data_IF_376892604432
#
_entry.id   IF_376892604432
#
_cell.length_a   1.000
_cell.length_b   1.000
_cell.length_c   1.000
_cell.angle_alpha   90.00
_cell.angle_beta   90.00
_cell.angle_gamma   90.00
#
_symmetry.space_group_name_H-M   'P 1'
#
loop_
_entity.id
_entity.type
_entity.pdbx_description
1 polymer ?
#
# COMPACT_ATOMS: atom_id res chain seq x y z
N UNK A 1 77.76 76.69 62.47
CA UNK A 1 76.67 75.62 62.09
C UNK A 1 75.01 76.13 61.66
N UNK A 2 75.12 77.57 61.42
CA UNK A 2 73.69 77.75 61.04
C UNK A 2 73.50 78.48 59.94
N UNK A 3 74.51 77.82 58.78
CA UNK A 3 74.33 78.06 57.31
C UNK A 3 73.33 76.72 56.37
N UNK A 4 73.59 75.31 57.13
CA UNK A 4 73.08 74.22 55.93
C UNK A 4 71.11 74.11 56.70
N UNK A 5 70.66 74.75 57.14
CA UNK A 5 69.37 74.28 57.87
C UNK A 5 68.30 74.77 56.41
N UNK A 6 68.41 75.98 55.59
CA UNK A 6 67.82 76.68 54.83
C UNK A 6 67.83 75.66 53.73
N UNK A 7 68.79 74.64 53.12
CA UNK A 7 68.89 73.87 51.78
C UNK A 7 67.96 72.49 52.07
N UNK A 8 67.82 72.29 53.05
CA UNK A 8 67.24 70.95 53.37
C UNK A 8 66.00 70.84 53.74
N UNK A 9 65.40 71.72 53.38
CA UNK A 9 63.98 71.79 53.63
C UNK A 9 62.95 72.14 52.84
N UNK A 10 63.74 72.34 51.35
CA UNK A 10 63.68 72.35 49.78
C UNK A 10 63.42 70.70 49.08
N UNK A 11 64.92 70.52 49.69
CA UNK A 11 65.44 68.90 48.90
C UNK A 11 64.16 67.50 49.53
N UNK A 12 63.91 68.11 50.69
CA UNK A 12 62.72 66.53 51.12
C UNK A 12 61.65 66.83 51.06
N UNK A 13 61.27 68.24 50.71
CA UNK A 13 59.66 68.35 49.83
C UNK A 13 60.08 67.76 48.61
N UNK A 14 61.07 67.90 47.45
CA UNK A 14 61.35 67.68 46.23
C UNK A 14 61.14 66.32 46.18
N UNK A 15 61.91 65.75 47.27
CA UNK A 15 61.85 63.82 47.39
C UNK A 15 60.40 63.38 47.91
N UNK A 16 59.39 63.95 48.69
CA UNK A 16 58.21 63.77 48.89
C UNK A 16 57.31 63.63 47.43
N UNK A 17 57.74 65.01 46.77
CA UNK A 17 56.95 65.23 45.38
C UNK A 17 57.03 64.19 44.37
N UNK A 18 58.28 63.84 44.47
CA UNK A 18 58.75 62.42 43.66
C UNK A 18 58.44 61.24 43.64
N UNK A 19 58.29 60.78 44.75
CA UNK A 19 57.84 59.62 45.83
C UNK A 19 56.46 59.11 45.39
N UNK A 20 55.34 60.66 45.79
CA UNK A 20 54.01 60.62 45.51
C UNK A 20 53.87 60.73 44.04
N UNK A 21 54.18 61.18 43.13
CA UNK A 21 54.01 61.19 41.73
C UNK A 21 54.55 59.19 41.41
N UNK A 22 55.96 59.15 41.48
CA UNK A 22 55.95 57.66 41.09
C UNK A 22 54.81 56.72 41.78
N UNK A 23 53.94 56.67 43.09
CA UNK A 23 52.74 55.40 43.47
C UNK A 23 51.78 56.05 42.67
N UNK A 24 51.28 57.62 42.15
CA UNK A 24 50.71 57.76 41.47
C UNK A 24 50.45 57.09 40.09
N UNK A 25 51.93 57.23 39.23
CA UNK A 25 51.84 56.85 37.93
C UNK A 25 51.63 54.85 37.52
N UNK A 26 52.66 54.38 38.88
CA UNK A 26 52.17 52.84 38.79
C UNK A 26 50.80 52.22 39.12
N UNK A 27 50.00 52.78 39.84
CA UNK A 27 49.14 52.56 39.62
C UNK A 27 47.51 52.63 38.66
N UNK A 28 48.25 53.95 38.03
CA UNK A 28 47.42 54.33 36.30
C UNK A 28 47.56 53.24 35.34
N UNK A 29 48.88 52.78 35.39
CA UNK A 29 48.98 51.39 34.22
C UNK A 29 48.40 49.99 34.36
N UNK A 30 48.14 49.63 35.64
CA UNK A 30 47.81 48.78 36.15
C UNK A 30 46.07 48.51 35.86
N UNK A 31 45.54 49.74 36.10
CA UNK A 31 44.16 50.18 36.20
C UNK A 31 43.83 50.27 34.41
N UNK A 32 44.72 50.70 33.28
CA UNK A 32 44.07 50.69 32.15
C UNK A 32 43.89 49.02 31.29
N UNK A 33 45.64 48.54 31.45
CA UNK A 33 45.32 47.38 31.15
C UNK A 33 44.15 46.15 31.81
N UNK A 34 43.47 46.24 33.10
CA UNK A 34 42.55 45.87 33.57
C UNK A 34 41.37 46.65 33.11
N UNK A 35 41.35 47.11 32.61
CA UNK A 35 39.81 48.40 31.62
C UNK A 35 39.71 47.60 30.59
N UNK A 36 40.93 47.67 29.62
CA UNK A 36 41.36 47.04 28.39
C UNK A 36 40.95 45.68 27.92
N UNK A 37 41.49 44.98 29.31
CA UNK A 37 41.24 43.43 29.02
C UNK A 37 39.47 43.18 29.64
N UNK A 38 39.11 44.18 30.64
CA UNK A 38 37.34 43.99 30.72
C UNK A 38 36.63 44.11 29.38
N UNK A 39 37.07 45.28 28.53
CA UNK A 39 36.45 45.64 26.98
C UNK A 39 36.45 44.87 26.31
N UNK A 40 37.63 44.08 26.39
CA UNK A 40 37.83 42.97 25.16
C UNK A 40 37.45 41.83 25.51
N UNK A 41 36.94 41.09 26.97
CA UNK A 41 35.97 40.29 27.43
C UNK A 41 34.48 40.74 27.14
N UNK A 42 33.98 41.98 27.24
CA UNK A 42 32.24 42.33 26.97
C UNK A 42 32.39 42.00 25.55
N UNK A 43 33.31 42.65 24.68
CA UNK A 43 33.29 42.48 23.20
C UNK A 43 33.00 40.75 23.13
N UNK A 44 34.27 39.92 23.48
CA UNK A 44 33.70 38.79 22.97
C UNK A 44 32.86 38.05 23.53
N UNK A 45 31.77 38.42 24.78
CA UNK A 45 30.55 37.76 25.29
C UNK A 45 29.51 38.40 24.16
N UNK A 46 29.93 39.78 23.76
CA UNK A 46 28.59 40.14 23.08
C UNK A 46 28.78 39.50 21.71
N UNK A 47 29.78 38.99 21.07
CA UNK A 47 29.97 38.51 19.85
C UNK A 47 29.48 36.63 20.25
N UNK A 48 29.84 36.61 20.88
CA UNK A 48 29.46 35.26 21.45
C UNK A 48 28.13 34.85 21.76
N UNK A 49 27.24 35.95 22.21
CA UNK A 49 25.64 36.26 22.49
C UNK A 49 25.57 35.98 20.89
N UNK A 50 25.73 36.65 20.03
CA UNK A 50 25.18 36.88 19.08
C UNK A 50 25.43 35.70 17.79
N UNK A 51 26.60 34.95 18.20
CA UNK A 51 26.54 34.01 17.37
C UNK A 51 25.79 32.91 17.90
N UNK A 52 25.68 32.82 19.25
CA UNK A 52 24.40 31.51 20.02
C UNK A 52 22.80 32.25 19.64
N UNK A 53 23.09 33.32 19.69
CA UNK A 53 21.63 33.51 19.09
C UNK A 53 21.47 33.27 17.97
N UNK A 54 22.03 33.69 17.17
CA UNK A 54 21.59 32.97 15.34
C UNK A 54 21.70 31.14 15.72
N UNK A 55 22.43 30.76 16.03
CA UNK A 55 22.56 29.37 16.20
C UNK A 55 21.17 28.78 16.61
N UNK A 56 20.38 29.14 17.38
CA UNK A 56 19.78 28.99 18.48
C UNK A 56 18.21 29.57 17.36
N UNK A 57 18.37 30.64 16.71
CA UNK A 57 17.23 30.95 15.35
C UNK A 57 17.09 29.78 14.57
N UNK A 58 18.19 29.60 13.84
CA UNK A 58 18.14 28.28 12.83
C UNK A 58 17.96 27.06 13.43
N UNK A 59 18.72 26.40 14.73
CA UNK A 59 18.06 25.60 15.44
C UNK A 59 16.31 25.30 15.70
N UNK A 60 15.66 26.69 15.76
CA UNK A 60 14.53 26.81 15.97
C UNK A 60 13.91 26.26 14.25
N UNK A 61 14.14 27.36 13.61
CA UNK A 61 13.82 26.83 12.08
C UNK A 61 13.72 25.69 11.38
N UNK A 62 14.82 25.21 11.89
CA UNK A 62 14.95 23.79 11.49
C UNK A 62 14.28 22.79 12.45
N UNK A 63 13.89 22.47 13.48
CA UNK A 63 13.06 22.18 14.29
C UNK A 63 11.76 22.18 13.70
N UNK A 64 11.20 23.30 13.30
CA UNK A 64 9.80 23.98 12.84
C UNK A 64 9.67 23.26 11.67
N UNK A 65 10.56 23.00 10.99
CA UNK A 65 10.72 22.88 9.34
C UNK A 65 10.46 21.15 9.28
N UNK A 66 11.42 20.76 10.42
CA UNK A 66 11.30 19.20 10.68
C UNK A 66 9.82 18.80 11.14
N UNK A 67 9.17 19.59 12.20
CA UNK A 67 8.09 19.47 12.69
C UNK A 67 6.77 18.99 11.23
N UNK A 68 6.77 20.31 10.39
CA UNK A 68 5.76 20.72 9.46
C UNK A 68 5.98 19.33 8.32
N UNK A 69 7.63 18.78 7.68
CA UNK A 69 7.98 18.06 7.02
C UNK A 69 7.34 16.42 7.61
N UNK A 70 7.27 15.99 9.23
CA UNK A 70 6.94 15.49 9.50
C UNK A 70 5.11 15.27 9.54
N UNK A 71 4.56 16.02 10.14
CA UNK A 71 3.05 16.30 9.76
C UNK A 71 2.39 16.02 8.53
N UNK A 72 3.62 16.88 7.68
CA UNK A 72 2.84 16.56 6.38
C UNK A 72 3.26 15.37 5.49
N UNK A 73 4.21 14.49 5.86
CA UNK A 73 4.42 12.87 5.71
C UNK A 73 3.64 12.09 6.13
N UNK A 74 3.14 11.98 7.47
CA UNK A 74 2.18 11.51 7.76
C UNK A 74 0.95 11.70 7.67
N UNK A 75 0.69 13.08 7.38
CA UNK A 75 -0.84 12.68 6.43
C UNK A 75 -1.00 12.38 5.39
N UNK A 76 0.08 12.14 4.51
CA UNK A 76 0.21 12.27 2.90
C UNK A 76 0.41 10.40 3.39
N UNK A 77 0.90 9.93 3.82
CA UNK A 77 0.80 8.34 4.74
C UNK A 77 -0.35 7.94 4.98
N UNK A 78 -0.89 8.72 5.78
CA UNK A 78 -2.55 8.32 6.29
C UNK A 78 -3.52 8.08 4.97
N UNK A 79 -3.42 9.19 4.40
CA UNK A 79 -4.01 9.53 2.98
C UNK A 79 -3.89 8.58 2.04
N UNK A 80 -2.50 7.54 2.16
CA UNK A 80 -2.66 6.90 0.97
C UNK A 80 -2.95 5.21 1.50
N UNK A 81 -3.29 5.21 3.26
CA UNK A 81 -3.51 3.79 3.81
C UNK A 81 -4.95 3.86 3.65
N UNK A 82 -5.32 5.15 3.73
CA UNK A 82 -7.08 4.84 3.41
C UNK A 82 -7.76 5.01 1.68
N UNK A 83 -6.68 4.73 1.02
CA UNK A 83 -6.84 5.06 -0.86
C UNK A 83 -6.97 3.62 -0.46
N UNK A 84 -5.78 2.71 -0.30
CA UNK A 84 -5.36 1.16 -0.32
C UNK A 84 -6.37 0.52 0.23
N UNK A 85 -6.78 0.92 1.66
CA UNK A 85 -8.15 0.12 2.07
C UNK A 85 -9.69 0.12 1.33
N UNK A 86 -9.69 1.79 0.75
CA UNK A 86 -10.91 1.74 -0.01
C UNK A 86 -10.87 1.00 -1.52
N UNK A 87 -10.20 0.61 -2.12
CA UNK A 87 -9.33 0.29 -3.02
C UNK A 87 -9.86 -1.17 -2.42
N UNK A 88 -9.00 -1.99 -1.69
CA UNK A 88 -9.20 -3.14 -1.30
C UNK A 88 -10.54 -3.94 -0.61
N UNK A 89 -11.37 -2.81 -0.08
CA UNK A 89 -12.69 -3.24 0.09
C UNK A 89 -13.29 -3.18 -0.87
N UNK A 90 -13.43 -2.36 -1.69
CA UNK A 90 -13.89 -2.47 -3.57
C UNK A 90 -13.79 -4.19 -3.99
N UNK A 91 -12.13 -4.51 -4.31
CA UNK A 91 -11.96 -5.29 -4.76
C UNK A 91 -12.47 -6.48 -4.05
N UNK A 92 -12.81 -6.71 -2.71
CA UNK A 92 -13.29 -7.97 -2.09
C UNK A 92 -14.55 -7.63 -1.99
N UNK A 93 -15.57 -6.63 -2.64
CA UNK A 93 -17.08 -6.89 -3.28
C UNK A 93 -17.31 -7.10 -4.50
N UNK A 94 -16.34 -6.82 -5.20
CA UNK A 94 -16.28 -7.53 -6.59
C UNK A 94 -15.71 -8.75 -6.56
N UNK A 95 -15.22 -9.19 -5.90
CA UNK A 95 -14.94 -10.84 -5.73
C UNK A 95 -16.04 -11.70 -5.14
N UNK A 96 -16.41 -11.10 -4.45
CA UNK A 96 -17.61 -11.50 -3.78
C UNK A 96 -18.86 -11.86 -4.49
N UNK A 97 -18.97 -10.50 -5.85
CA UNK A 97 -19.95 -10.84 -6.24
C UNK A 97 -19.42 -11.47 -7.54
N UNK A 98 -18.51 -11.76 -7.97
CA UNK A 98 -17.92 -12.71 -9.29
C UNK A 98 -18.08 -13.80 -8.72
N UNK A 99 -17.57 -14.73 -7.30
CA UNK A 99 -17.62 -15.56 -6.71
C UNK A 99 -19.57 -16.04 -6.89
N UNK A 100 -19.91 -15.70 -6.41
CA UNK A 100 -21.66 -15.29 -6.59
C UNK A 100 -22.45 -16.00 -7.90
N UNK A 101 -21.76 -14.84 -8.37
CA UNK A 101 -21.87 -15.22 -10.08
C UNK A 101 -21.56 -16.46 -10.87
N UNK A 102 -20.35 -17.01 -10.80
CA UNK A 102 -19.72 -18.34 -10.93
C UNK A 102 -20.82 -19.69 -10.16
N UNK A 103 -21.06 -19.34 -8.83
CA UNK A 103 -21.93 -20.28 -8.20
C UNK A 103 -23.36 -20.43 -9.01
N UNK A 104 -24.05 -19.31 -9.28
CA UNK A 104 -25.15 -19.62 -9.64
C UNK A 104 -25.01 -19.89 -11.23
N UNK A 105 -24.27 -19.78 -12.21
CA UNK A 105 -23.65 -19.38 -13.59
C UNK A 105 -23.32 -21.91 -13.76
N UNK A 106 -22.83 -21.81 -12.55
CA UNK A 106 -22.65 -23.39 -12.39
C UNK A 106 -23.83 -24.11 -11.84
N UNK A 107 -24.57 -23.70 -11.20
CA UNK A 107 -26.02 -24.21 -10.74
C UNK A 107 -27.32 -24.39 -12.31
N UNK A 108 -26.79 -22.87 -12.65
CA UNK A 108 -28.18 -23.29 -14.35
C UNK A 108 -27.64 -24.27 -15.10
N UNK A 109 -25.90 -24.68 -15.13
CA UNK A 109 -25.12 -25.55 -16.18
C UNK A 109 -25.79 -26.84 -15.64
N UNK A 110 -25.70 -27.46 -14.37
CA UNK A 110 -25.69 -28.28 -13.78
C UNK A 110 -27.42 -28.98 -14.53
N UNK A 111 -28.14 -27.60 -13.77
CA UNK A 111 -29.76 -27.90 -13.82
C UNK A 111 -29.81 -28.50 -15.63
N UNK A 112 -29.14 -27.77 -17.03
CA UNK A 112 -29.48 -27.42 -18.31
C UNK A 112 -28.50 -28.97 -18.56
N UNK A 113 -28.02 -29.67 -17.77
CA UNK A 113 -26.94 -30.94 -17.69
C UNK A 113 -28.09 -32.06 -17.56
N UNK A 114 -28.59 -31.92 -16.49
CA UNK A 114 -29.83 -32.79 -16.13
C UNK A 114 -31.07 -32.69 -17.07
N UNK A 115 -31.67 -31.96 -17.60
CA UNK A 115 -32.31 -31.44 -18.62
C UNK A 115 -32.27 -32.12 -20.00
N UNK A 116 -31.01 -32.21 -20.16
CA UNK A 116 -30.21 -32.41 -21.61
C UNK A 116 -30.18 -34.04 -21.37
N UNK A 117 -29.56 -34.63 -20.13
CA UNK A 117 -29.84 -36.33 -19.93
C UNK A 117 -31.13 -36.30 -20.12
N UNK A 118 -32.11 -36.24 -19.57
CA UNK A 118 -33.50 -36.45 -19.75
C UNK A 118 -34.27 -36.51 -20.84
N UNK A 119 -33.99 -35.62 -21.62
CA UNK A 119 -34.17 -35.52 -23.47
C UNK A 119 -33.20 -36.32 -24.21
N UNK A 120 -32.16 -36.63 -24.11
CA UNK A 120 -31.35 -38.34 -24.31
C UNK A 120 -31.69 -38.94 -24.24
N UNK A 121 -31.96 -39.35 -22.92
CA UNK A 121 -32.76 -40.83 -22.74
C UNK A 121 -34.38 -40.63 -22.77
N UNK A 122 -34.95 -39.60 -23.14
CA UNK A 122 -36.27 -39.90 -23.97
C UNK A 122 -35.91 -40.36 -25.50
N UNK A 123 -35.26 -39.29 -26.20
CA UNK A 123 -34.80 -39.19 -27.24
C UNK A 123 -34.16 -40.82 -27.87
N UNK A 124 -33.63 -41.35 -26.99
CA UNK A 124 -33.12 -42.76 -26.83
C UNK A 124 -34.10 -44.06 -26.97
N UNK A 125 -35.01 -43.97 -25.92
CA UNK A 125 -35.90 -45.15 -25.12
C UNK A 125 -36.63 -45.85 -26.73
N UNK A 126 -36.94 -44.69 -28.00
CA UNK A 126 -37.78 -45.39 -28.46
C UNK A 126 -36.84 -46.70 -29.68
N UNK A 127 -35.54 -46.32 -29.80
CA UNK A 127 -33.96 -46.80 -30.34
C UNK A 127 -34.01 -47.91 -29.64
N UNK A 128 -33.99 -48.19 -28.57
CA UNK A 128 -33.72 -49.31 -27.62
C UNK A 128 -34.17 -50.61 -28.25
N UNK A 129 -34.45 -50.72 -28.83
CA UNK A 129 -36.02 -52.14 -29.40
C UNK A 129 -35.03 -52.50 -30.63
N UNK A 130 -34.25 -51.50 -31.55
CA UNK A 130 -33.69 -51.90 -33.18
C UNK A 130 -32.05 -52.67 -32.55
N UNK A 131 -32.13 -53.64 -33.58
CA UNK A 131 -31.03 -54.10 -33.65
C UNK A 131 -29.36 -53.37 -33.70
N UNK A 132 -28.23 -53.51 -32.89
CA UNK A 132 -27.29 -52.84 -32.57
C UNK A 132 -26.14 -52.23 -34.21
N UNK A 133 -26.78 -53.27 -35.27
CA UNK A 133 -26.51 -53.45 -36.19
C UNK A 133 -27.32 -52.34 -37.34
N UNK A 134 -28.68 -51.89 -36.94
CA UNK A 134 -29.39 -50.70 -37.35
C UNK A 134 -29.67 -49.59 -36.99
N UNK A 135 -28.95 -49.13 -35.64
CA UNK A 135 -29.34 -47.92 -35.04
C UNK A 135 -28.13 -47.80 -34.27
N UNK A 136 -27.23 -46.59 -34.66
CA UNK A 136 -26.06 -46.12 -33.65
C UNK A 136 -26.39 -45.30 -33.31
N UNK A 137 -26.96 -44.93 -31.70
CA UNK A 137 -26.91 -43.74 -30.81
C UNK A 137 -25.40 -43.11 -30.28
N UNK A 138 -24.96 -41.99 -30.66
CA UNK A 138 -23.73 -41.26 -30.05
C UNK A 138 -24.25 -40.09 -29.25
N UNK A 139 -23.86 -39.95 -27.90
CA UNK A 139 -24.47 -38.79 -26.89
C UNK A 139 -23.16 -38.15 -26.41
N UNK A 140 -22.91 -37.02 -27.44
CA UNK A 140 -22.06 -36.10 -26.55
C UNK A 140 -22.39 -34.83 -25.77
N UNK A 141 -21.08 -34.29 -24.86
CA UNK A 141 -21.62 -33.00 -23.98
C UNK A 141 -23.09 -31.71 -24.59
N UNK A 142 -23.26 -31.97 -25.88
CA UNK A 142 -24.45 -30.65 -26.17
C UNK A 142 -25.29 -31.55 -27.44
N UNK A 143 -25.42 -32.90 -27.86
CA UNK A 143 -25.68 -33.61 -28.65
C UNK A 143 -25.49 -34.55 -29.11
N UNK A 144 -27.53 -35.14 -29.06
CA UNK A 144 -27.35 -36.84 -29.13
C UNK A 144 -27.45 -36.77 -30.88
N UNK A 145 -26.69 -37.67 -31.54
CA UNK A 145 -26.52 -38.47 -32.72
C UNK A 145 -27.34 -39.76 -32.91
N UNK A 146 -28.41 -39.46 -33.43
CA UNK A 146 -28.74 -41.08 -34.23
C UNK A 146 -28.39 -41.15 -35.28
N UNK A 147 -28.17 -42.74 -35.39
CA UNK A 147 -27.49 -42.82 -36.68
C UNK A 147 -28.23 -44.24 -37.18
N UNK A 148 -28.98 -44.05 -38.24
CA UNK A 148 -29.93 -45.04 -38.45
C UNK A 148 -29.91 -45.44 -39.96
N UNK A 149 -29.88 -47.46 -39.80
CA UNK A 149 -29.53 -47.79 -41.31
C UNK A 149 -30.61 -47.87 -42.24
N UNK A 150 -30.42 -47.64 -43.53
CA UNK A 150 -31.03 -47.32 -44.90
C UNK A 150 -31.76 -48.80 -45.14
N UNK A 151 -31.79 -49.86 -44.41
CA UNK A 151 -32.24 -51.06 -44.80
C UNK A 151 -33.57 -50.79 -43.68
N UNK A 152 -33.94 -49.90 -42.61
CA UNK A 152 -34.89 -49.77 -41.53
C UNK A 152 -35.70 -48.19 -42.22
N UNK A 153 -35.24 -47.93 -43.19
CA UNK A 153 -35.79 -46.41 -43.17
C UNK A 153 -36.35 -47.00 -44.81
N UNK A 154 -36.02 -47.68 -45.46
CA UNK A 154 -36.34 -48.44 -46.66
C UNK A 154 -36.68 -49.54 -46.76
N UNK A 155 -37.58 -49.89 -45.82
CA UNK A 155 -38.24 -51.75 -46.21
C UNK A 155 -39.18 -51.18 -46.61
N UNK A 156 -39.58 -51.85 -47.76
CA UNK A 156 -40.42 -51.77 -48.79
C UNK A 156 -41.39 -52.52 -47.68
N UNK A 157 -43.42 -51.93 -48.28
CA UNK A 157 -44.29 -51.57 -47.41
C UNK A 157 -45.11 -53.18 -47.54
N UNK A 158 -44.52 -54.66 -47.40
CA UNK A 158 -44.56 -55.85 -48.00
C UNK A 158 -44.54 -56.80 -46.69
N UNK A 159 -44.08 -56.20 -45.78
CA UNK A 159 -43.73 -57.19 -44.70
C UNK A 159 -44.63 -57.45 -43.72
N UNK A 160 -45.44 -56.18 -43.54
CA UNK A 160 -46.43 -56.45 -42.53
C UNK A 160 -47.71 -56.82 -42.45
N UNK A 161 -48.26 -57.92 -43.80
CA UNK A 161 -49.02 -58.32 -44.00
C UNK A 161 -49.16 -60.17 -43.57
N UNK A 162 -47.97 -60.70 -43.30
CA UNK A 162 -47.47 -62.74 -42.97
C UNK A 162 -47.64 -62.65 -41.87
N UNK A 163 -47.61 -61.70 -40.40
CA UNK A 163 -47.58 -61.61 -39.15
C UNK A 163 -49.19 -62.02 -38.33
N UNK A 164 -50.02 -61.27 -39.34
CA UNK A 164 -51.48 -61.14 -38.40
C UNK A 164 -52.31 -62.96 -39.52
N UNK A 165 -51.35 -63.05 -40.94
CA UNK A 165 -52.24 -64.35 -41.18
C UNK A 165 -51.56 -65.69 -40.46
N UNK A 166 -50.68 -65.59 -39.90
CA UNK A 166 -50.35 -66.59 -39.10
C UNK A 166 -50.52 -66.86 -38.10
N UNK A 167 -50.87 -66.39 -37.40
CA UNK A 167 -51.92 -65.18 -36.00
C UNK A 167 -52.85 -66.32 -35.94
N UNK A 168 -53.87 -66.10 -37.11
CA UNK A 168 -54.93 -66.65 -36.96
C UNK A 168 -55.28 -67.69 -37.88
N UNK A 169 -54.48 -68.47 -38.67
CA UNK A 169 -54.37 -70.21 -38.89
C UNK A 169 -54.19 -71.15 -37.97
N UNK A 170 -53.30 -70.59 -36.76
CA UNK A 170 -53.91 -71.49 -35.67
C UNK A 170 -54.87 -71.33 -34.46
N UNK A 171 -55.62 -70.61 -34.55
CA UNK A 171 -56.38 -70.29 -33.67
C UNK A 171 -57.53 -70.64 -34.34
N UNK A 172 -57.97 -71.43 -35.74
CA UNK A 172 -58.76 -71.96 -36.27
C UNK A 172 -58.59 -73.71 -36.36
N UNK A 173 -57.96 -74.17 -35.94
CA UNK A 173 -57.43 -75.40 -35.91
C UNK A 173 -56.97 -76.45 -34.42
N UNK A 174 -57.69 -75.28 -33.24
CA UNK A 174 -57.62 -75.67 -31.96
C UNK A 174 -59.07 -75.83 -31.26
#
# INVERSE_FOLDING_TARGET
>A
LVRYRSLFLPLMKFIYICTAAYLILSVSCVSTQKYTTSQHTIQRLQSDSSILEKRLRMLHEEVDFLGNKSATMEQALTQRLQEKEDSLNLKQQLLRDKEMNIRDMKACKDEERDAFAKLSAEIIKPFVGFANNDVVTRTSCSQTIIEVSDRLLFTPATTKIDILKSAKLTAALA
#
